data_IF_539811493792
#
_entry.id   IF_539811493792
#
_cell.length_a   1.000
_cell.length_b   1.000
_cell.length_c   1.000
_cell.angle_alpha   90.00
_cell.angle_beta   90.00
_cell.angle_gamma   90.00
#
_symmetry.space_group_name_H-M   'P 1'
#
loop_
_entity.id
_entity.type
_entity.pdbx_description
1 polymer ?
#
# COMPACT_ATOMS: atom_id res chain seq x y z
N UNK A 1 -12.50 5.35 32.56
CA UNK A 1 -12.47 6.56 31.81
C UNK A 1 -10.64 7.03 31.97
N UNK A 2 -10.98 6.63 30.21
CA UNK A 2 -8.76 6.05 29.91
C UNK A 2 -9.11 8.29 29.31
N UNK A 3 -8.33 9.21 29.74
CA UNK A 3 -7.66 10.14 29.18
C UNK A 3 -6.94 9.62 27.54
N UNK A 4 -7.52 10.43 26.79
CA UNK A 4 -6.95 10.45 25.51
C UNK A 4 -5.56 11.57 25.54
N UNK A 5 -4.44 11.03 25.04
CA UNK A 5 -3.32 11.81 24.98
C UNK A 5 -3.54 13.03 24.69
N UNK A 6 -2.86 13.72 24.67
CA UNK A 6 -2.34 15.62 24.41
C UNK A 6 -2.25 15.21 22.60
N UNK A 7 -1.29 14.40 22.33
CA UNK A 7 -1.21 14.20 20.67
C UNK A 7 -2.92 13.94 19.83
N UNK A 8 -3.50 13.32 20.02
CA UNK A 8 -4.52 13.16 19.41
C UNK A 8 -5.38 14.77 19.32
N UNK A 9 -5.40 15.72 20.45
CA UNK A 9 -6.09 16.91 20.45
C UNK A 9 -5.44 17.98 19.35
N UNK A 10 -4.04 17.67 19.29
CA UNK A 10 -3.48 18.72 18.68
C UNK A 10 -3.51 17.93 17.65
N UNK A 11 -3.13 16.89 16.55
CA UNK A 11 -3.69 16.54 15.26
C UNK A 11 -5.21 17.41 14.95
N UNK A 12 -6.11 16.82 15.52
CA UNK A 12 -7.85 16.77 15.75
C UNK A 12 -7.77 18.68 15.56
N UNK A 13 -6.84 19.28 15.97
CA UNK A 13 -7.10 20.67 15.80
C UNK A 13 -6.69 21.51 15.01
N UNK A 14 -5.50 20.73 14.11
CA UNK A 14 -5.09 21.55 13.25
C UNK A 14 -5.69 21.16 11.23
N UNK A 15 -6.56 20.34 11.47
CA UNK A 15 -7.72 19.69 9.96
C UNK A 15 -8.56 20.89 10.30
N UNK A 16 -9.36 21.10 11.65
CA UNK A 16 -10.12 22.05 11.43
C UNK A 16 -9.89 23.30 11.51
N UNK A 17 -9.07 24.10 11.68
CA UNK A 17 -7.86 25.26 11.49
C UNK A 17 -7.22 25.20 9.92
N UNK A 18 -7.56 24.48 9.09
CA UNK A 18 -7.17 24.36 7.50
C UNK A 18 -8.07 24.55 7.45
N UNK A 19 -9.55 23.65 7.54
CA UNK A 19 -10.82 23.97 7.16
C UNK A 19 -11.33 25.65 6.95
N UNK A 20 -10.99 25.83 8.34
CA UNK A 20 -11.55 27.41 9.08
C UNK A 20 -10.51 28.54 7.65
N UNK A 21 -9.08 28.19 7.76
CA UNK A 21 -8.42 29.07 7.11
C UNK A 21 -9.24 29.25 5.41
N UNK A 22 -9.16 27.99 4.58
CA UNK A 22 -9.74 28.06 4.00
C UNK A 22 -10.92 28.87 3.18
N UNK A 23 -11.68 28.63 4.47
CA UNK A 23 -13.32 29.46 4.20
C UNK A 23 -12.86 30.81 4.72
N UNK A 24 -12.31 31.00 5.06
CA UNK A 24 -12.16 32.78 6.01
C UNK A 24 -11.54 33.36 4.53
N UNK A 25 -9.97 32.57 4.05
CA UNK A 25 -9.86 33.27 3.12
C UNK A 25 -10.83 33.21 1.36
N UNK A 26 -11.01 32.13 1.48
CA UNK A 26 -12.64 32.40 0.52
C UNK A 26 -13.69 33.07 0.61
N UNK A 27 -14.02 33.86 1.87
CA UNK A 27 -14.81 34.71 2.15
C UNK A 27 -14.10 36.16 2.48
N UNK A 28 -12.88 36.56 2.24
CA UNK A 28 -12.56 37.87 2.40
C UNK A 28 -12.28 38.39 1.09
N UNK A 29 -11.99 37.48 -0.05
CA UNK A 29 -12.10 38.11 -1.33
C UNK A 29 -13.24 38.64 -2.04
N UNK A 30 -14.60 38.40 -1.33
CA UNK A 30 -15.02 38.39 -1.67
C UNK A 30 -16.10 40.00 -1.39
N UNK A 31 -15.44 40.69 -0.03
CA UNK A 31 -15.90 41.61 0.41
C UNK A 31 -14.88 42.89 0.32
N UNK A 32 -13.64 42.76 -0.91
CA UNK A 32 -13.17 44.27 -1.48
C UNK A 32 -13.93 44.61 -2.49
N UNK A 33 -14.56 43.85 -3.17
CA UNK A 33 -15.15 44.68 -4.58
C UNK A 33 -16.91 44.93 -4.60
N UNK A 34 -17.26 45.61 -3.92
CA UNK A 34 -17.97 46.54 -4.12
C UNK A 34 -18.35 48.25 -3.14
N UNK A 35 -17.51 48.74 -3.96
CA UNK A 35 -17.98 50.16 -3.88
C UNK A 35 -17.73 50.85 -5.00
N UNK A 36 -18.56 52.02 -5.35
CA UNK A 36 -18.38 52.87 -6.43
C UNK A 36 -18.40 52.42 -7.90
N UNK A 37 -20.16 52.66 -8.18
CA UNK A 37 -20.66 53.64 -9.38
C UNK A 37 -19.71 53.97 -10.97
N UNK A 38 -19.99 53.86 -11.46
CA UNK A 38 -20.29 54.63 -13.29
C UNK A 38 -20.64 56.24 -12.96
N UNK A 39 -20.99 56.98 -14.35
CA UNK A 39 -21.54 57.34 -15.20
C UNK A 39 -20.90 57.52 -15.79
N UNK A 40 -21.60 56.85 -17.38
CA UNK A 40 -21.82 57.93 -18.91
C UNK A 40 -20.38 58.88 -19.43
N UNK A 41 -20.00 58.87 -20.28
CA UNK A 41 -20.90 58.25 -21.69
C UNK A 41 -19.89 58.68 -22.89
N UNK A 42 -20.20 58.45 -23.88
CA UNK A 42 -20.08 59.37 -25.56
C UNK A 42 -19.74 57.68 -26.74
N UNK A 43 -20.43 57.70 -27.69
CA UNK A 43 -20.39 57.21 -29.14
C UNK A 43 -19.39 56.88 -29.79
N UNK A 44 -19.48 55.96 -30.43
CA UNK A 44 -19.03 55.83 -31.45
C UNK A 44 -19.23 54.15 -32.38
N UNK A 45 -20.09 54.55 -33.52
CA UNK A 45 -20.80 53.09 -34.49
C UNK A 45 -19.85 53.06 -35.72
N UNK A 46 -19.97 51.45 -35.89
CA UNK A 46 -18.45 50.86 -36.39
C UNK A 46 -19.13 50.98 -38.26
N UNK A 47 -18.29 50.20 -39.14
CA UNK A 47 -18.76 48.93 -39.76
C UNK A 47 -17.70 47.57 -39.94
N UNK A 48 -18.42 46.82 -39.92
CA UNK A 48 -18.83 45.94 -41.12
C UNK A 48 -17.78 44.64 -41.15
N UNK A 49 -18.02 43.03 -41.29
CA UNK A 49 -18.18 42.18 -42.50
C UNK A 49 -18.12 40.67 -41.43
N UNK A 50 -19.35 39.97 -41.82
CA UNK A 50 -19.47 38.51 -42.29
C UNK A 50 -18.78 37.74 -41.62
N UNK A 51 -19.42 36.32 -41.58
CA UNK A 51 -21.09 35.82 -41.66
C UNK A 51 -20.44 34.43 -41.75
N UNK A 52 -21.42 33.64 -41.14
CA UNK A 52 -21.64 31.79 -41.28
C UNK A 52 -21.02 30.95 -40.57
N UNK A 53 -21.55 29.88 -40.76
CA UNK A 53 -22.17 28.87 -40.40
C UNK A 53 -22.31 28.10 -39.61
N UNK A 54 -23.80 27.42 -38.77
CA UNK A 54 -23.62 26.68 -37.54
C UNK A 54 -23.82 25.25 -38.88
N UNK A 55 -24.15 23.97 -38.11
CA UNK A 55 -24.35 22.36 -38.13
C UNK A 55 -24.43 21.92 -36.97
N UNK A 56 -25.78 21.48 -36.31
CA UNK A 56 -26.27 20.47 -35.21
C UNK A 56 -25.76 18.93 -35.76
N UNK A 57 -25.17 18.58 -34.59
CA UNK A 57 -26.35 17.37 -33.94
C UNK A 57 -25.87 17.07 -32.26
N UNK A 58 -26.73 16.83 -31.36
CA UNK A 58 -26.39 16.29 -29.92
C UNK A 58 -26.38 14.59 -30.13
N UNK A 59 -25.94 14.30 -29.45
CA UNK A 59 -25.89 12.92 -29.14
C UNK A 59 -25.57 12.59 -27.61
N UNK A 60 -26.26 11.55 -26.83
CA UNK A 60 -26.32 11.56 -25.53
C UNK A 60 -25.57 9.99 -24.96
N UNK A 61 -25.03 11.21 -23.61
CA UNK A 61 -24.19 10.25 -22.49
C UNK A 61 -25.37 9.36 -21.69
N UNK A 62 -25.23 7.95 -22.03
CA UNK A 62 -26.12 7.16 -21.07
C UNK A 62 -25.87 6.01 -21.09
N UNK A 63 -24.99 5.60 -20.41
CA UNK A 63 -24.43 4.11 -20.25
C UNK A 63 -23.02 4.36 -20.06
N UNK A 64 -22.55 4.37 -18.51
CA UNK A 64 -21.49 3.39 -18.04
C UNK A 64 -21.40 3.80 -16.49
N UNK A 65 -22.83 2.99 -15.72
CA UNK A 65 -22.08 2.74 -14.10
C UNK A 65 -22.99 1.75 -14.14
N UNK A 66 -22.22 0.26 -14.42
CA UNK A 66 -22.68 -1.11 -13.68
C UNK A 66 -20.90 -1.64 -13.64
N UNK A 67 -21.03 -2.48 -12.58
CA UNK A 67 -19.79 -3.34 -11.97
C UNK A 67 -18.63 -2.53 -11.36
N UNK A 68 -18.92 -2.37 -10.40
CA UNK A 68 -18.42 -2.99 -9.43
C UNK A 68 -18.78 -3.29 -7.75
N UNK A 69 -19.55 -4.12 -7.66
CA UNK A 69 -19.34 -4.74 -6.21
C UNK A 69 -18.89 -5.35 -5.47
N UNK A 70 -17.44 -5.45 -4.78
CA UNK A 70 -17.58 -6.25 -3.83
C UNK A 70 -16.61 -6.23 -3.22
N UNK A 71 -16.90 -6.17 -1.74
CA UNK A 71 -16.57 -6.89 -0.01
C UNK A 71 -14.74 -6.37 0.07
N UNK A 72 -14.89 -5.68 0.81
CA UNK A 72 -13.67 -5.90 1.92
C UNK A 72 -14.11 -5.55 3.34
N UNK A 73 -14.04 -6.89 3.92
CA UNK A 73 -14.43 -7.26 5.01
C UNK A 73 -13.09 -6.65 6.25
N UNK A 74 -13.29 -5.88 7.37
CA UNK A 74 -12.04 -5.89 8.37
C UNK A 74 -13.07 -5.46 9.59
N UNK A 75 -13.10 -5.66 10.68
CA UNK A 75 -14.39 -5.74 11.61
C UNK A 75 -14.05 -5.05 12.65
N UNK A 76 -12.72 -5.53 13.03
CA UNK A 76 -12.38 -4.79 14.43
C UNK A 76 -11.91 -3.69 14.98
N UNK A 77 -11.68 -2.22 14.35
CA UNK A 77 -11.86 -1.71 14.89
C UNK A 77 -13.46 -0.20 15.08
N UNK A 78 -14.60 -1.21 14.58
CA UNK A 78 -15.70 -0.06 14.64
C UNK A 78 -16.48 0.11 15.64
N UNK A 79 -16.27 -1.13 16.60
CA UNK A 79 -16.51 -1.09 18.23
C UNK A 79 -17.46 0.02 18.97
N UNK A 80 -16.55 1.12 18.59
CA UNK A 80 -16.60 2.14 19.38
C UNK A 80 -17.30 3.21 18.58
N UNK A 81 -17.23 3.22 17.14
CA UNK A 81 -17.70 4.24 16.16
C UNK A 81 -19.09 3.76 15.77
N UNK A 82 -19.28 2.39 15.77
CA UNK A 82 -20.19 1.72 14.99
C UNK A 82 -21.82 2.13 16.31
N UNK A 83 -21.65 2.89 17.13
CA UNK A 83 -23.07 2.94 18.11
C UNK A 83 -22.92 4.52 17.91
N UNK A 84 -21.86 5.11 17.59
CA UNK A 84 -22.44 6.76 17.28
C UNK A 84 -22.66 6.86 15.90
N UNK A 85 -22.18 6.17 15.24
CA UNK A 85 -22.45 6.17 14.20
C UNK A 85 -24.18 5.60 13.63
N UNK A 86 -24.46 4.57 14.58
CA UNK A 86 -25.49 3.96 14.42
C UNK A 86 -26.95 5.12 15.35
N UNK A 87 -26.79 5.92 16.24
CA UNK A 87 -27.34 6.44 16.82
C UNK A 87 -27.64 8.08 15.83
N UNK A 88 -26.02 8.30 14.80
CA UNK A 88 -26.28 9.64 13.93
C UNK A 88 -27.60 9.65 12.80
N UNK A 89 -27.35 7.58 12.72
CA UNK A 89 -28.09 7.20 11.07
C UNK A 89 -30.12 7.22 11.91
N UNK A 90 -29.67 6.24 13.04
CA UNK A 90 -31.15 6.51 13.45
C UNK A 90 -32.21 7.60 13.93
N UNK A 91 -31.21 8.52 14.26
CA UNK A 91 -32.15 10.39 14.37
C UNK A 91 -32.08 10.47 12.62
N UNK A 92 -31.00 10.25 11.61
CA UNK A 92 -31.54 10.90 10.32
C UNK A 92 -32.79 9.80 9.74
N UNK A 93 -32.81 8.99 9.93
CA UNK A 93 -33.84 7.98 9.03
C UNK A 93 -35.65 8.40 9.67
N UNK A 94 -35.86 9.55 10.73
CA UNK A 94 -36.95 9.66 11.50
C UNK A 94 -37.14 10.91 10.69
N UNK A 95 -36.67 12.05 10.15
CA UNK A 95 -37.44 12.92 9.67
C UNK A 95 -36.98 13.52 8.13
N UNK A 96 -37.25 12.99 7.13
CA UNK A 96 -37.20 13.49 5.86
C UNK A 96 -38.19 13.62 5.26
N UNK A 97 -38.40 14.69 4.82
CA UNK A 97 -38.99 15.71 3.66
C UNK A 97 -38.02 15.85 2.42
N UNK A 98 -37.96 15.08 1.42
CA UNK A 98 -37.45 15.92 -0.17
C UNK A 98 -35.74 15.84 -0.32
N UNK A 99 -35.57 14.46 -1.01
CA UNK A 99 -34.31 14.65 -1.73
C UNK A 99 -34.36 15.45 -3.52
N UNK A 100 -34.45 16.76 -3.21
CA UNK A 100 -33.89 17.83 -4.20
C UNK A 100 -32.34 17.79 -3.97
N UNK A 101 -31.54 17.77 -2.63
CA UNK A 101 -30.30 18.13 -2.56
C UNK A 101 -29.34 17.65 -2.92
N UNK A 102 -29.19 15.85 -2.85
CA UNK A 102 -28.68 15.45 -3.83
C UNK A 102 -27.87 15.11 -5.12
N UNK A 103 -28.68 16.46 -5.91
CA UNK A 103 -28.24 16.79 -7.34
C UNK A 103 -27.40 17.81 -7.62
N UNK A 104 -26.91 18.37 -6.56
CA UNK A 104 -26.31 20.02 -6.58
C UNK A 104 -24.79 19.35 -5.84
N UNK A 105 -23.91 18.99 -7.35
CA UNK A 105 -22.71 18.49 -7.32
C UNK A 105 -21.69 20.12 -6.58
N UNK A 106 -22.26 21.07 -6.15
CA UNK A 106 -21.13 22.27 -5.52
C UNK A 106 -21.72 22.38 -4.07
N UNK A 107 -20.69 22.27 -3.42
CA UNK A 107 -19.93 22.36 -1.57
C UNK A 107 -20.91 24.18 -1.46
N UNK A 108 -20.44 24.58 -2.18
CA UNK A 108 -20.58 26.41 -2.28
C UNK A 108 -21.80 26.54 -1.71
N UNK A 109 -23.30 25.72 -2.68
CA UNK A 109 -24.36 26.16 -2.44
C UNK A 109 -24.63 25.59 -1.34
N UNK A 110 -24.15 24.52 -1.13
CA UNK A 110 -24.82 23.48 -0.01
C UNK A 110 -24.31 24.01 1.57
N UNK A 111 -23.24 25.15 1.64
CA UNK A 111 -22.50 25.56 2.74
C UNK A 111 -24.01 27.17 2.62
N UNK A 112 -23.96 27.55 1.50
CA UNK A 112 -24.95 29.37 1.79
C UNK A 112 -26.22 28.73 1.97
N UNK A 113 -26.65 27.65 1.78
CA UNK A 113 -28.21 27.31 1.77
C UNK A 113 -28.59 26.42 3.07
N UNK A 114 -27.67 25.98 3.59
CA UNK A 114 -27.44 25.42 5.22
C UNK A 114 -27.06 26.98 6.13
N UNK A 115 -27.37 28.11 5.29
CA UNK A 115 -27.02 29.18 6.26
C UNK A 115 -25.78 29.15 7.27
N UNK A 116 -24.78 28.55 6.77
CA UNK A 116 -23.76 28.23 7.69
C UNK A 116 -22.94 29.72 7.31
N UNK A 117 -22.40 30.32 6.21
CA UNK A 117 -22.17 31.50 5.99
C UNK A 117 -22.63 32.60 6.92
N UNK A 118 -23.91 32.60 7.32
CA UNK A 118 -24.64 33.65 8.34
C UNK A 118 -23.94 33.47 9.77
N UNK A 119 -23.46 32.34 10.17
CA UNK A 119 -22.91 31.64 11.60
C UNK A 119 -21.78 32.34 11.94
N UNK A 120 -21.76 32.96 13.08
CA UNK A 120 -20.55 33.35 13.71
C UNK A 120 -19.05 32.41 13.62
N UNK A 121 -18.46 33.00 13.15
CA UNK A 121 -17.18 31.68 12.92
C UNK A 121 -16.93 31.19 14.65
N UNK A 122 -17.29 31.87 15.35
CA UNK A 122 -16.60 31.07 17.29
C UNK A 122 -17.90 29.66 17.44
N UNK A 123 -19.03 29.95 16.61
CA UNK A 123 -20.37 29.07 17.06
C UNK A 123 -20.48 27.81 15.75
N UNK A 124 -19.82 28.23 14.91
CA UNK A 124 -19.93 27.18 13.62
C UNK A 124 -19.77 25.78 13.90
N UNK A 125 -18.50 25.70 14.85
CA UNK A 125 -18.14 24.16 15.32
C UNK A 125 -19.17 23.39 16.35
N UNK A 126 -19.98 24.44 16.74
CA UNK A 126 -20.95 24.00 17.71
C UNK A 126 -22.10 23.57 16.88
N UNK A 127 -22.84 24.43 16.02
CA UNK A 127 -24.04 24.11 15.18
C UNK A 127 -24.03 22.51 14.07
N UNK A 128 -25.10 21.72 14.29
CA UNK A 128 -24.90 20.80 14.07
C UNK A 128 -25.10 20.40 12.29
N UNK A 129 -25.53 21.73 11.69
CA UNK A 129 -25.81 21.65 10.20
C UNK A 129 -24.22 21.80 9.73
N UNK A 130 -23.57 22.00 10.36
CA UNK A 130 -22.21 22.12 9.90
C UNK A 130 -20.99 21.09 9.81
N UNK A 131 -21.58 20.10 10.92
CA UNK A 131 -21.31 18.90 11.07
C UNK A 131 -21.93 17.56 9.59
N UNK A 132 -23.11 17.98 9.45
CA UNK A 132 -24.33 17.43 8.60
C UNK A 132 -23.49 18.01 7.38
N UNK A 133 -23.30 19.27 7.13
CA UNK A 133 -22.28 19.62 5.99
C UNK A 133 -20.72 18.91 5.72
N UNK A 134 -19.88 18.44 6.60
CA UNK A 134 -19.15 18.19 6.07
C UNK A 134 -18.92 16.68 6.01
N UNK A 135 -20.31 15.72 6.75
CA UNK A 135 -20.62 14.48 6.08
C UNK A 135 -21.14 14.19 4.95
N UNK A 136 -21.63 14.96 4.77
CA UNK A 136 -21.88 15.89 3.17
C UNK A 136 -21.08 15.64 2.36
N UNK A 137 -19.97 16.68 2.40
CA UNK A 137 -18.63 16.62 1.89
C UNK A 137 -17.72 15.50 2.33
N UNK A 138 -17.83 14.78 3.19
CA UNK A 138 -16.65 13.91 2.92
C UNK A 138 -17.45 12.68 2.29
N UNK A 139 -18.70 12.47 2.35
CA UNK A 139 -19.78 11.32 1.57
C UNK A 139 -19.61 10.89 0.07
N UNK A 140 -19.68 13.04 0.03
CA UNK A 140 -19.48 12.97 -1.75
C UNK A 140 -18.08 13.15 -2.11
N UNK A 141 -17.09 13.33 -1.61
CA UNK A 141 -16.05 13.49 -2.07
C UNK A 141 -14.57 12.01 -0.99
N UNK A 142 -15.00 11.07 -1.02
CA UNK A 142 -14.80 9.74 -0.21
C UNK A 142 -12.52 10.32 -0.48
N UNK A 143 -12.08 11.03 0.75
CA UNK A 143 -10.99 11.09 0.36
C UNK A 143 -10.36 12.47 0.68
N UNK A 144 -9.49 12.60 1.41
CA UNK A 144 -8.77 13.62 1.88
C UNK A 144 -9.26 15.12 0.79
N UNK A 145 -10.01 16.02 0.98
CA UNK A 145 -10.68 16.69 -0.43
C UNK A 145 -9.58 17.95 -1.01
N UNK A 146 -8.75 18.37 0.12
CA UNK A 146 -7.59 19.50 -0.40
C UNK A 146 -6.22 18.34 -1.19
N UNK A 147 -5.94 17.40 -0.99
CA UNK A 147 -5.10 16.29 -1.77
C UNK A 147 -5.84 16.01 -3.22
N UNK A 148 -6.83 15.79 -3.11
CA UNK A 148 -8.08 15.90 -4.74
C UNK A 148 -8.03 17.29 -5.84
N UNK A 149 -7.83 17.97 -4.94
CA UNK A 149 -8.07 19.59 -5.55
C UNK A 149 -6.56 19.91 -5.75
N UNK A 150 -5.42 19.80 -4.85
CA UNK A 150 -4.39 19.57 -5.21
C UNK A 150 -3.29 19.51 -6.16
N UNK A 151 -4.09 17.80 -6.31
CA UNK A 151 -3.41 16.96 -7.40
C UNK A 151 -3.62 17.22 -8.96
N UNK A 152 -5.19 17.89 -8.51
CA UNK A 152 -6.06 18.04 -9.76
C UNK A 152 -5.10 19.47 -10.40
N UNK A 153 -5.35 20.15 -9.85
CA UNK A 153 -4.13 21.18 -9.81
C UNK A 153 -2.56 21.50 -10.71
N UNK A 154 -2.25 19.97 -10.71
CA UNK A 154 -0.79 20.06 -11.30
C UNK A 154 -0.95 19.07 -12.75
N UNK A 155 -1.90 18.34 -12.58
CA UNK A 155 -2.24 17.32 -14.05
C UNK A 155 -2.37 17.87 -14.96
N UNK A 156 -1.46 17.77 -16.40
CA UNK A 156 -1.26 18.85 -17.72
C UNK A 156 -0.24 20.18 -17.36
N UNK A 157 0.00 20.07 -16.16
CA UNK A 157 0.91 21.10 -15.47
C UNK A 157 2.48 20.75 -15.06
N UNK A 158 2.83 19.66 -14.50
CA UNK A 158 3.49 19.25 -13.90
C UNK A 158 3.82 18.08 -14.17
N UNK A 159 5.46 17.89 -14.40
CA UNK A 159 5.88 16.55 -14.47
C UNK A 159 5.62 15.63 -13.25
N UNK A 160 5.56 14.54 -13.43
CA UNK A 160 6.22 13.33 -11.99
C UNK A 160 7.33 14.06 -11.26
N UNK A 161 8.29 13.96 -11.88
CA UNK A 161 9.57 14.63 -11.37
C UNK A 161 9.47 15.61 -10.24
N UNK A 162 9.06 16.41 -11.36
CA UNK A 162 8.77 18.13 -10.74
C UNK A 162 7.83 18.12 -9.02
N UNK A 163 6.80 16.77 -8.97
CA UNK A 163 5.97 16.47 -8.44
C UNK A 163 6.35 15.84 -6.91
N UNK A 164 7.23 15.09 -7.50
CA UNK A 164 8.62 14.10 -6.40
C UNK A 164 8.98 15.43 -6.14
N UNK A 165 9.58 16.10 -6.53
CA UNK A 165 10.89 17.20 -5.51
C UNK A 165 9.99 18.65 -4.91
N UNK A 166 8.56 18.50 -5.54
CA UNK A 166 7.82 19.87 -4.72
C UNK A 166 7.54 19.17 -3.25
N UNK A 167 6.98 17.74 -3.08
CA UNK A 167 6.91 16.82 -2.06
C UNK A 167 7.96 16.19 -1.22
N UNK A 168 8.90 16.69 -1.20
CA UNK A 168 10.66 16.70 -1.28
C UNK A 168 10.96 15.15 -0.82
N UNK A 169 10.43 14.21 -1.26
CA UNK A 169 9.84 13.04 -1.60
C UNK A 169 11.84 12.45 -1.15
N UNK A 170 12.28 12.63 -2.09
CA UNK A 170 14.01 12.24 -2.32
C UNK A 170 14.53 12.59 -0.93
N UNK A 171 13.93 13.32 0.34
CA UNK A 171 14.70 14.13 1.28
C UNK A 171 14.38 13.13 2.31
N UNK A 172 13.11 12.27 2.41
CA UNK A 172 12.97 11.22 3.49
C UNK A 172 13.76 10.06 3.20
N UNK A 173 14.21 10.12 4.26
CA UNK A 173 15.76 9.31 4.56
C UNK A 173 15.37 7.63 5.64
N UNK A 174 14.10 7.80 5.86
CA UNK A 174 13.36 6.85 6.85
C UNK A 174 12.55 5.74 5.66
N UNK A 175 12.15 4.62 6.45
CA UNK A 175 10.85 3.52 5.90
C UNK A 175 9.76 4.71 6.33
N UNK A 176 9.59 5.77 6.60
CA UNK A 176 8.43 6.60 6.97
C UNK A 176 7.78 7.04 5.47
N UNK A 177 8.88 6.84 4.06
CA UNK A 177 8.39 7.54 2.68
C UNK A 177 6.95 6.93 2.17
N UNK A 178 7.07 5.44 2.53
CA UNK A 178 5.57 4.79 2.41
C UNK A 178 4.44 5.44 3.23
N UNK A 179 4.70 5.22 4.09
CA UNK A 179 3.92 5.78 5.33
C UNK A 179 3.26 7.42 5.11
N UNK A 180 4.01 8.11 4.72
CA UNK A 180 3.49 9.46 4.46
C UNK A 180 2.36 10.09 3.57
N UNK A 181 2.00 10.86 4.35
CA UNK A 181 0.16 11.42 3.38
C UNK A 181 1.48 12.38 1.93
N UNK A 182 2.35 12.82 2.03
CA UNK A 182 3.05 13.13 0.76
C UNK A 182 2.89 11.96 -0.34
N UNK A 183 3.30 10.78 -0.09
CA UNK A 183 4.20 10.00 -1.03
C UNK A 183 2.50 9.75 -1.55
N UNK A 184 1.33 9.29 -0.46
CA UNK A 184 0.13 8.84 -1.13
C UNK A 184 -0.80 10.23 -1.82
N UNK A 185 -0.65 11.28 -1.86
CA UNK A 185 -0.32 12.40 -2.73
C UNK A 185 0.24 12.15 -3.93
N UNK A 186 1.42 11.83 -4.10
CA UNK A 186 2.16 11.47 -5.14
C UNK A 186 1.59 10.19 -6.03
N UNK A 187 1.86 9.36 -5.70
CA UNK A 187 1.24 8.26 -5.95
C UNK A 187 -0.53 8.60 -6.97
N UNK A 188 -1.71 8.94 -6.34
CA UNK A 188 -2.40 9.71 -6.82
C UNK A 188 -2.39 10.72 -8.44
N UNK A 189 -1.03 11.80 -7.98
CA UNK A 189 -0.62 12.17 -8.82
C UNK A 189 -0.49 11.33 -10.66
N UNK A 190 0.54 10.22 -9.68
CA UNK A 190 1.11 9.91 -10.87
C UNK A 190 -0.21 8.69 -11.58
N UNK A 191 -0.93 8.04 -10.85
CA UNK A 191 -1.96 6.74 -11.16
C UNK A 191 -3.00 8.26 -12.36
N UNK A 192 -3.03 9.31 -12.07
CA UNK A 192 -3.93 10.08 -12.52
C UNK A 192 -3.73 10.54 -13.70
N UNK A 193 -2.01 10.63 -13.48
CA UNK A 193 -1.32 11.55 -15.22
C UNK A 193 -1.01 10.67 -16.22
N UNK A 194 -1.11 9.36 -15.58
CA UNK A 194 -0.98 7.88 -16.54
C UNK A 194 -1.85 7.28 -17.18
N UNK A 195 -1.59 7.20 -18.26
CA UNK A 195 -2.62 6.48 -19.60
C UNK A 195 -2.95 4.94 -19.46
N UNK A 196 -2.59 4.24 -18.36
CA UNK A 196 -2.87 2.80 -17.72
C UNK A 196 -1.94 3.14 -16.75
N UNK A 197 -2.79 1.91 -15.80
CA UNK A 197 -2.21 1.23 -14.27
C UNK A 197 -0.32 1.02 -14.47
N UNK A 198 -0.32 0.32 -15.62
CA UNK A 198 1.07 -0.46 -15.82
C UNK A 198 2.26 0.88 -16.00
N UNK A 199 1.66 1.50 -17.15
CA UNK A 199 2.32 3.26 -17.06
C UNK A 199 2.55 3.97 -15.97
N UNK A 200 1.73 3.64 -15.10
CA UNK A 200 1.92 4.48 -13.47
C UNK A 200 3.07 3.85 -12.64
N UNK A 201 2.81 2.46 -12.76
CA UNK A 201 3.55 1.58 -12.05
C UNK A 201 5.25 1.44 -12.33
N UNK A 202 5.47 2.09 -13.68
CA UNK A 202 6.67 2.43 -14.14
C UNK A 202 7.28 3.49 -13.95
N UNK A 203 6.37 4.30 -13.72
CA UNK A 203 6.86 5.83 -13.87
C UNK A 203 7.53 5.74 -12.46
N UNK A 204 6.17 5.38 -11.37
CA UNK A 204 6.43 5.08 -9.97
C UNK A 204 7.63 4.52 -9.84
N UNK A 205 8.29 3.36 -10.13
CA UNK A 205 9.62 2.89 -10.11
C UNK A 205 10.82 3.38 -10.36
N UNK A 206 10.27 3.99 -11.68
CA UNK A 206 11.38 4.77 -12.79
C UNK A 206 11.66 5.72 -11.71
N UNK A 207 11.26 6.91 -10.95
CA UNK A 207 11.17 7.70 -10.21
C UNK A 207 11.77 7.77 -9.04
N UNK A 208 11.37 6.56 -8.29
CA UNK A 208 12.19 5.87 -7.01
C UNK A 208 13.10 5.32 -6.97
N UNK A 209 13.53 4.63 -8.22
CA UNK A 209 14.97 4.35 -8.80
C UNK A 209 15.94 5.17 -8.97
N UNK A 210 15.69 5.94 -9.62
CA UNK A 210 16.38 7.06 -10.10
C UNK A 210 17.02 8.35 -8.91
N UNK A 211 15.87 8.24 -7.89
CA UNK A 211 16.16 9.18 -6.85
C UNK A 211 17.00 8.31 -5.73
N UNK A 212 16.49 7.39 -5.19
CA UNK A 212 17.16 6.23 -3.94
C UNK A 212 18.39 5.48 -4.67
N UNK A 213 18.54 4.87 -5.61
CA UNK A 213 18.83 3.73 -6.52
C UNK A 213 18.78 2.78 -5.42
N UNK A 214 20.55 2.03 -5.21
CA UNK A 214 20.25 1.12 -4.64
C UNK A 214 19.63 1.08 -3.36
N UNK A 215 19.77 1.72 -2.39
CA UNK A 215 18.97 2.53 -1.36
C UNK A 215 17.35 1.79 -1.13
N UNK A 216 16.74 1.96 -2.31
CA UNK A 216 15.64 1.81 -2.73
C UNK A 216 14.84 0.47 -1.97
N UNK A 217 15.84 -0.59 -2.42
CA UNK A 217 15.50 -1.71 -1.67
C UNK A 217 15.17 -1.87 0.03
N UNK A 218 16.15 -1.30 0.90
CA UNK A 218 15.80 -0.53 2.56
C UNK A 218 15.09 -0.38 2.71
N UNK A 219 14.37 0.98 2.01
CA UNK A 219 13.24 1.64 2.26
C UNK A 219 12.13 0.89 2.21
N UNK A 220 11.61 -0.04 1.47
CA UNK A 220 11.41 -1.01 0.64
C UNK A 220 10.68 -2.60 1.64
N UNK A 221 12.00 -2.51 2.00
CA UNK A 221 11.76 -3.69 3.14
C UNK A 221 11.94 -3.47 4.71
N UNK A 222 12.32 -2.13 4.70
CA UNK A 222 11.67 -1.26 6.16
C UNK A 222 9.96 -1.14 5.76
N UNK A 223 9.50 -0.43 4.62
CA UNK A 223 7.87 -0.48 4.71
C UNK A 223 7.34 -2.29 4.66
N UNK A 224 7.76 -2.83 4.23
CA UNK A 224 6.99 -4.38 4.22
C UNK A 224 6.89 -4.71 5.94
N UNK A 225 8.45 -4.38 6.50
CA UNK A 225 8.20 -4.69 8.06
C UNK A 225 7.64 -4.04 8.96
N UNK A 226 7.42 -3.35 8.15
CA UNK A 226 6.05 -1.82 9.51
C UNK A 226 4.99 -2.09 9.10
N UNK A 227 4.28 -2.31 7.41
CA UNK A 227 3.12 -1.92 7.41
C UNK A 227 3.15 -2.80 5.81
N UNK A 228 2.59 -4.09 5.93
CA UNK A 228 2.66 -4.63 3.92
C UNK A 228 1.93 -3.80 3.59
N UNK A 229 2.54 -2.50 2.83
CA UNK A 229 1.63 -1.97 1.74
C UNK A 229 1.46 -2.52 0.45
N UNK A 230 0.22 -2.75 -0.28
CA UNK A 230 0.22 -3.43 -1.43
C UNK A 230 1.03 -2.84 -2.39
N UNK A 231 1.47 -1.39 -2.38
CA UNK A 231 2.22 -0.32 -3.31
C UNK A 231 4.02 -0.94 -2.91
N UNK A 232 4.12 -1.07 -1.83
CA UNK A 232 5.44 -1.24 -1.27
C UNK A 232 5.76 -3.23 -2.19
N UNK A 233 4.47 -3.76 -2.23
CA UNK A 233 4.92 -5.36 -2.38
C UNK A 233 4.94 -5.09 -4.26
N UNK A 234 3.99 -4.41 -4.60
CA UNK A 234 3.92 -4.26 -6.13
C UNK A 234 5.38 -3.60 -6.50
N UNK A 235 5.94 -2.79 -5.79
CA UNK A 235 7.35 -2.11 -6.35
C UNK A 235 8.39 -2.69 -5.87
N UNK A 236 8.27 -4.00 -4.99
CA UNK A 236 9.30 -4.77 -5.02
C UNK A 236 8.74 -6.27 -5.55
N UNK A 237 8.02 -6.56 -6.35
CA UNK A 237 8.02 -7.44 -7.60
C UNK A 237 8.28 -6.66 -8.92
N UNK A 238 8.45 -5.80 -9.32
CA UNK A 238 8.87 -4.70 -10.16
C UNK A 238 10.32 -4.73 -10.21
N UNK A 239 10.94 -4.65 -8.58
CA UNK A 239 12.46 -4.99 -8.32
C UNK A 239 12.69 -5.90 -8.76
N UNK A 240 12.02 -7.17 -8.54
CA UNK A 240 12.40 -8.61 -9.10
C UNK A 240 12.44 -8.80 -10.64
N UNK A 241 11.67 -8.31 -11.25
CA UNK A 241 11.10 -8.43 -12.79
C UNK A 241 12.15 -7.38 -13.67
N UNK A 242 12.47 -6.28 -13.10
CA UNK A 242 13.69 -5.86 -13.68
C UNK A 242 15.06 -6.57 -13.44
N UNK A 243 15.62 -7.19 -12.46
CA UNK A 243 16.96 -7.82 -11.66
C UNK A 243 16.72 -8.84 -12.88
N UNK A 244 15.25 -9.50 -13.35
CA UNK A 244 15.26 -10.91 -14.02
C UNK A 244 15.46 -10.30 -15.63
N UNK A 245 14.55 -9.29 -15.77
CA UNK A 245 14.71 -8.92 -17.18
C UNK A 245 16.86 -8.51 -17.68
N UNK A 246 17.46 -7.99 -16.21
CA UNK A 246 19.15 -7.70 -16.69
C UNK A 246 19.98 -8.69 -16.70
N UNK A 247 19.51 -9.76 -16.39
CA UNK A 247 19.74 -11.34 -16.36
C UNK A 247 20.81 -11.28 -15.25
N UNK A 248 20.58 -10.35 -14.08
CA UNK A 248 21.04 -11.14 -12.92
C UNK A 248 21.10 -12.01 -12.07
N UNK A 249 22.13 -12.66 -12.16
CA UNK A 249 22.43 -13.90 -11.34
C UNK A 249 22.13 -13.83 -9.89
N UNK A 250 21.62 -14.95 -9.68
CA UNK A 250 20.74 -15.75 -7.81
C UNK A 250 22.38 -14.97 -7.32
N UNK A 251 23.26 -15.00 -7.02
CA UNK A 251 24.53 -14.68 -6.48
C UNK A 251 24.68 -13.11 -6.13
N UNK A 252 24.35 -12.41 -6.99
CA UNK A 252 24.49 -10.97 -6.99
C UNK A 252 23.31 -10.34 -6.51
N UNK A 253 21.71 -11.51 -6.39
CA UNK A 253 21.00 -10.71 -5.83
C UNK A 253 20.70 -11.01 -4.41
N UNK A 254 21.73 -12.19 -4.15
CA UNK A 254 21.49 -12.42 -2.89
C UNK A 254 23.09 -11.36 -1.68
N UNK A 255 23.75 -11.25 -2.67
CA UNK A 255 25.03 -10.40 -2.17
C UNK A 255 24.04 -8.57 -2.32
N UNK A 256 23.03 -8.29 -3.32
CA UNK A 256 22.66 -7.09 -2.98
C UNK A 256 21.91 -6.93 -2.08
N UNK A 257 21.54 -8.30 -1.79
CA UNK A 257 19.99 -8.29 -0.38
C UNK A 257 20.89 -8.10 1.17
N UNK A 258 22.28 -8.31 1.08
CA UNK A 258 23.46 -8.83 2.05
C UNK A 258 22.77 -10.05 3.06
N UNK A 259 22.61 -10.95 1.76
CA UNK A 259 21.99 -11.78 2.91
C UNK A 259 23.12 -13.13 3.39
N UNK A 260 22.60 -13.45 4.73
CA UNK A 260 23.88 -14.45 4.96
C UNK A 260 23.59 -15.79 4.66
N UNK A 261 24.17 -16.85 4.73
CA UNK A 261 23.94 -17.98 4.59
C UNK A 261 23.67 -19.09 5.61
N UNK A 262 22.87 -18.11 6.72
CA UNK A 262 22.81 -19.28 7.89
C UNK A 262 21.31 -19.94 7.80
N UNK A 263 21.12 -20.62 9.14
CA UNK A 263 19.39 -20.94 9.64
C UNK A 263 18.76 -19.74 9.59
N UNK A 264 18.75 -18.77 9.60
CA UNK A 264 18.00 -17.37 9.33
C UNK A 264 17.68 -16.91 8.05
N UNK A 265 17.91 -17.21 6.85
CA UNK A 265 17.89 -17.01 5.64
C UNK A 265 16.09 -16.72 5.68
N UNK A 266 15.85 -17.64 5.46
CA UNK A 266 14.24 -17.88 5.48
C UNK A 266 13.33 -17.12 6.73
N UNK A 267 13.54 -16.20 7.41
CA UNK A 267 13.26 -15.86 8.26
C UNK A 267 12.83 -14.35 8.45
N UNK A 268 14.14 -13.92 7.43
CA UNK A 268 14.44 -12.21 6.89
C UNK A 268 13.20 -12.08 5.72
N UNK A 269 12.78 -10.41 5.77
CA UNK A 269 11.95 -10.12 4.69
C UNK A 269 12.70 -10.62 3.38
N UNK A 270 13.90 -9.70 3.31
CA UNK A 270 14.82 -10.20 2.40
C UNK A 270 15.80 -11.48 1.97
N UNK A 271 15.22 -12.84 2.76
CA UNK A 271 15.74 -13.70 2.28
C UNK A 271 14.52 -14.49 1.81
N UNK A 272 13.14 -13.80 2.06
CA UNK A 272 11.61 -14.51 1.56
C UNK A 272 11.52 -14.13 -0.32
N UNK A 273 11.90 -13.03 -0.53
CA UNK A 273 11.80 -11.92 -1.42
C UNK A 273 13.16 -12.54 -2.42
N UNK A 274 14.82 -12.97 -2.31
CA UNK A 274 15.67 -13.87 -2.76
C UNK A 274 14.95 -14.81 -3.01
N UNK A 275 14.09 -15.56 -2.41
CA UNK A 275 13.26 -17.29 -2.49
C UNK A 275 12.58 -17.30 -3.55
N UNK A 276 11.88 -15.66 -3.41
CA UNK A 276 11.13 -15.58 -4.79
C UNK A 276 11.25 -14.84 -5.80
N UNK A 277 12.96 -14.52 -6.06
CA UNK A 277 13.09 -14.30 -7.37
C UNK A 277 14.02 -15.20 -7.74
N UNK A 278 14.58 -16.51 -6.81
CA UNK A 278 14.68 -17.99 -7.17
C UNK A 278 13.84 -18.63 -8.09
N UNK A 279 12.45 -18.34 -7.50
CA UNK A 279 11.74 -19.06 -7.90
C UNK A 279 11.62 -18.91 -9.51
N UNK A 280 11.37 -17.25 -9.57
CA UNK A 280 11.05 -16.80 -10.81
C UNK A 280 11.93 -16.77 -12.04
N UNK A 281 13.14 -17.43 -11.51
CA UNK A 281 14.21 -17.48 -11.89
C UNK A 281 14.14 -18.97 -12.79
N UNK A 282 13.67 -20.14 -11.86
CA UNK A 282 13.46 -21.11 -12.03
C UNK A 282 11.86 -21.52 -12.47
N UNK A 283 11.10 -20.84 -13.10
CA UNK A 283 10.06 -21.49 -13.70
C UNK A 283 8.67 -21.49 -12.33
N UNK A 284 8.81 -21.12 -11.26
CA UNK A 284 7.93 -21.69 -10.20
C UNK A 284 8.04 -22.77 -10.17
N UNK A 285 9.16 -23.53 -10.20
CA UNK A 285 8.86 -25.40 -9.84
C UNK A 285 9.71 -25.25 -8.86
N UNK A 286 8.99 -26.27 -7.93
CA UNK A 286 9.49 -26.53 -6.52
C UNK A 286 10.87 -27.19 -6.22
N UNK A 287 11.00 -28.20 -7.45
CA UNK A 287 11.80 -29.33 -7.62
C UNK A 287 13.10 -28.37 -7.39
N UNK A 288 12.92 -27.68 -9.01
CA UNK A 288 13.98 -26.90 -9.19
C UNK A 288 14.69 -25.97 -8.81
N UNK A 289 13.93 -25.18 -7.64
CA UNK A 289 14.43 -24.55 -6.33
C UNK A 289 15.02 -25.03 -5.64
N UNK A 290 14.11 -26.47 -5.03
CA UNK A 290 15.00 -27.36 -4.17
C UNK A 290 16.25 -27.44 -4.57
N UNK A 291 16.62 -28.05 -5.95
CA UNK A 291 17.69 -28.74 -6.17
C UNK A 291 19.10 -27.73 -5.99
N UNK A 292 18.27 -26.15 -6.49
CA UNK A 292 19.37 -24.78 -6.63
C UNK A 292 19.77 -24.74 -5.27
N UNK A 293 18.88 -24.79 -4.09
CA UNK A 293 18.96 -24.53 -2.42
C UNK A 293 20.10 -25.55 -2.29
N UNK A 294 19.68 -26.60 -2.48
CA UNK A 294 21.05 -27.83 -2.28
C UNK A 294 22.07 -27.87 -2.69
N UNK A 295 21.90 -26.87 -3.77
CA UNK A 295 23.52 -27.09 -4.41
C UNK A 295 24.32 -25.32 -4.08
N UNK A 296 23.44 -24.78 -3.73
CA UNK A 296 23.71 -23.36 -3.17
C UNK A 296 24.39 -23.70 -1.66
N UNK A 297 22.97 -24.43 -0.91
CA UNK A 297 23.82 -24.34 0.89
C UNK A 297 24.07 -25.58 0.83
N UNK A 298 24.04 -26.71 0.31
CA UNK A 298 24.63 -28.09 0.44
C UNK A 298 23.34 -28.74 1.94
N UNK A 299 24.52 -29.54 2.78
CA UNK A 299 23.23 -29.43 4.05
C UNK A 299 22.61 -28.76 4.92
N UNK A 300 22.99 -27.25 4.62
CA UNK A 300 22.37 -26.23 5.67
C UNK A 300 20.40 -26.41 5.39
N UNK A 301 20.19 -26.17 4.02
CA UNK A 301 18.81 -26.07 3.71
C UNK A 301 17.77 -26.91 4.63
N UNK A 302 17.61 -27.98 5.21
CA UNK A 302 16.99 -28.67 6.02
C UNK A 302 16.70 -27.94 7.49
N UNK A 303 17.89 -27.19 7.84
CA UNK A 303 17.90 -26.17 9.37
C UNK A 303 17.54 -25.37 8.85
N UNK A 304 17.39 -24.27 7.44
CA UNK A 304 17.04 -23.09 7.22
C UNK A 304 15.20 -22.89 7.04
N UNK A 305 14.85 -24.29 6.40
CA UNK A 305 13.20 -24.31 5.94
C UNK A 305 13.05 -24.66 7.58
N UNK A 306 13.10 -25.41 8.17
CA UNK A 306 12.89 -25.55 9.72
C UNK A 306 12.82 -24.69 10.80
N UNK A 307 14.07 -23.71 10.47
CA UNK A 307 14.04 -22.58 11.66
C UNK A 307 13.03 -21.56 10.99
N UNK A 308 12.57 -21.45 9.62
CA UNK A 308 11.80 -20.64 9.09
C UNK A 308 10.52 -21.13 9.73
N UNK A 309 10.03 -22.00 9.45
CA UNK A 309 8.67 -22.77 9.83
C UNK A 309 8.71 -22.41 11.41
N UNK A 310 9.37 -22.49 12.07
CA UNK A 310 9.60 -22.28 14.05
C UNK A 310 9.28 -21.14 14.01
N UNK A 311 10.00 -20.17 13.60
CA UNK A 311 10.16 -18.77 13.19
C UNK A 311 9.04 -18.37 13.33
N UNK A 312 8.68 -18.23 12.61
CA UNK A 312 7.17 -17.92 12.30
C UNK A 312 7.23 -17.04 10.74
N UNK A 313 7.98 -17.01 10.02
CA UNK A 313 8.37 -16.59 8.52
C UNK A 313 7.44 -16.16 8.12
N UNK A 314 7.16 -15.18 7.44
CA UNK A 314 6.24 -14.89 6.19
C UNK A 314 5.60 -15.77 5.64
N UNK A 315 6.07 -16.66 5.02
CA UNK A 315 6.19 -17.68 4.28
C UNK A 315 6.41 -19.14 4.48
N UNK A 316 5.15 -19.48 5.34
CA UNK A 316 5.35 -20.82 5.91
C UNK A 316 5.10 -22.09 5.30
N UNK A 317 4.09 -21.36 4.78
CA UNK A 317 3.57 -22.66 3.84
C UNK A 317 4.25 -22.85 3.07
N UNK A 318 4.73 -22.16 2.12
CA UNK A 318 6.27 -22.28 1.02
C UNK A 318 7.35 -23.42 1.84
N UNK A 319 7.74 -22.62 3.04
CA UNK A 319 9.01 -23.34 3.83
C UNK A 319 8.20 -24.78 3.64
N UNK A 320 7.14 -24.98 4.64
CA UNK A 320 6.46 -26.22 4.49
C UNK A 320 6.55 -27.23 3.04
N UNK A 321 5.91 -26.88 2.08
CA UNK A 321 5.87 -27.47 1.01
C UNK A 321 7.42 -28.16 0.55
N UNK A 322 8.63 -26.86 0.48
CA UNK A 322 9.57 -26.99 0.61
C UNK A 322 10.51 -28.09 0.95
N UNK A 323 10.10 -28.44 2.21
CA UNK A 323 10.57 -29.09 3.41
C UNK A 323 9.92 -30.51 3.08
N UNK A 324 8.46 -30.44 2.80
CA UNK A 324 7.72 -31.62 2.23
C UNK A 324 8.61 -32.64 1.26
N UNK A 325 8.63 -32.03 0.01
CA UNK A 325 9.82 -32.13 -1.11
C UNK A 325 10.93 -33.02 -0.51
N UNK A 326 11.50 -32.08 0.22
CA UNK A 326 13.06 -32.53 0.58
C UNK A 326 12.84 -33.54 1.39
N UNK A 327 11.69 -34.18 2.25
CA UNK A 327 11.91 -35.16 2.78
C UNK A 327 11.02 -36.63 2.00
N UNK A 328 10.37 -36.45 0.86
CA UNK A 328 9.93 -37.19 -0.04
C UNK A 328 11.11 -37.54 -1.02
N UNK A 329 12.09 -36.74 -1.32
CA UNK A 329 13.53 -37.02 -1.68
C UNK A 329 14.43 -38.04 -0.88
N UNK A 330 14.43 -37.50 0.27
CA UNK A 330 15.29 -38.38 1.31
C UNK A 330 14.64 -40.28 1.33
N UNK A 331 13.25 -40.48 1.31
CA UNK A 331 12.80 -41.56 0.97
C UNK A 331 12.51 -42.02 0.13
N UNK A 332 13.02 -41.39 -0.84
CA UNK A 332 13.30 -42.25 -2.65
C UNK A 332 14.29 -42.73 -2.61
N UNK A 333 15.25 -42.08 -2.14
CA UNK A 333 16.77 -42.03 -1.15
C UNK A 333 16.92 -43.18 -0.50
N UNK A 334 15.53 -43.96 -0.03
CA UNK A 334 16.08 -44.63 1.23
C UNK A 334 16.78 -44.55 2.39
N UNK A 335 17.02 -43.13 2.27
CA UNK A 335 17.24 -42.70 3.90
C UNK A 335 17.06 -43.14 5.22
N UNK A 336 17.27 -43.60 6.30
CA UNK A 336 16.66 -43.20 7.51
C UNK A 336 17.52 -42.35 8.65
N UNK A 337 16.81 -42.00 9.66
CA UNK A 337 16.57 -41.31 10.36
C UNK A 337 18.55 -41.17 10.81
N UNK A 338 19.09 -42.16 10.91
CA UNK A 338 20.75 -42.53 11.09
C UNK A 338 21.35 -41.41 9.86
N UNK A 339 21.01 -41.73 8.49
CA UNK A 339 21.58 -40.69 7.62
C UNK A 339 21.39 -39.92 7.84
N UNK A 340 20.09 -38.86 8.25
CA UNK A 340 19.44 -37.72 8.31
C UNK A 340 20.17 -37.05 9.56
N UNK A 341 20.50 -37.53 10.48
CA UNK A 341 21.06 -37.34 11.43
C UNK A 341 22.93 -36.69 10.85
N UNK A 342 23.05 -37.74 10.82
CA UNK A 342 24.70 -37.95 9.80
C UNK A 342 24.83 -37.00 9.02
N UNK A 343 24.11 -36.39 8.55
CA UNK A 343 23.77 -35.40 7.24
C UNK A 343 24.40 -34.36 8.09
N UNK A 344 23.18 -33.97 9.23
CA UNK A 344 22.87 -32.64 9.81
C UNK A 344 23.52 -32.39 11.21
N UNK A 345 24.45 -33.77 11.64
CA UNK A 345 25.64 -33.03 12.34
C UNK A 345 26.96 -33.03 12.00
N UNK A 346 26.98 -33.08 10.41
CA UNK A 346 28.30 -33.03 9.75
C UNK A 346 28.30 -31.05 9.32
N UNK A 347 27.15 -30.76 9.41
CA UNK A 347 27.01 -29.14 8.91
C UNK A 347 27.28 -28.66 10.44
N UNK A 348 26.91 -29.04 11.33
CA UNK A 348 27.38 -28.50 13.29
C UNK A 348 29.18 -28.59 13.27
N UNK A 349 29.47 -29.64 12.65
CA UNK A 349 31.04 -29.28 12.96
C UNK A 349 31.72 -28.99 11.91
N UNK A 350 31.18 -28.22 10.78
CA UNK A 350 31.85 -26.68 10.42
C UNK A 350 32.26 -25.56 11.47
N UNK A 351 33.19 -25.13 11.69
CA UNK A 351 34.24 -24.58 12.91
C UNK A 351 33.58 -22.77 13.16
N UNK A 352 32.48 -22.61 11.72
CA UNK A 352 31.76 -21.26 11.96
C UNK A 352 30.66 -21.07 12.50
N UNK A 353 30.09 -22.48 13.15
CA UNK A 353 28.54 -22.39 13.64
C UNK A 353 28.80 -22.42 14.97
N UNK A 354 29.88 -22.74 16.06
CA UNK A 354 29.91 -23.07 16.95
C UNK A 354 29.13 -21.77 18.13
N UNK A 355 28.89 -20.57 18.12
CA UNK A 355 27.85 -20.17 19.08
C UNK A 355 26.64 -20.34 18.53
N UNK A 356 26.05 -20.62 17.87
CA UNK A 356 25.20 -21.03 17.28
C UNK A 356 24.26 -22.58 17.79
N UNK A 357 25.63 -23.37 18.03
CA UNK A 357 25.55 -24.95 18.60
C UNK A 357 23.96 -25.02 19.20
N UNK A 358 23.21 -24.62 20.53
CA UNK A 358 22.46 -24.98 21.00
C UNK A 358 21.45 -24.60 20.43
N UNK A 359 20.60 -24.11 19.68
CA UNK A 359 19.95 -23.77 18.80
C UNK A 359 19.89 -24.76 17.76
N UNK A 360 20.79 -25.11 17.23
CA UNK A 360 20.72 -25.59 16.31
C UNK A 360 20.90 -27.18 16.55
N UNK A 361 21.10 -27.93 17.74
CA UNK A 361 20.80 -29.38 18.36
C UNK A 361 19.31 -29.46 17.95
N UNK A 362 18.51 -28.42 18.86
CA UNK A 362 17.00 -28.76 19.02
C UNK A 362 16.68 -28.47 17.50
N UNK A 363 17.32 -27.97 16.39
CA UNK A 363 16.69 -27.93 15.75
C UNK A 363 17.11 -29.02 14.42
N UNK A 364 17.86 -29.74 14.63
CA UNK A 364 18.38 -31.08 14.24
C UNK A 364 17.56 -32.32 14.98
N UNK A 365 17.02 -32.48 16.05
CA UNK A 365 16.16 -33.35 16.52
C UNK A 365 14.68 -32.87 16.29
N UNK A 366 14.62 -31.55 16.07
CA UNK A 366 13.40 -31.29 15.20
C UNK A 366 13.37 -31.68 14.19
N UNK A 367 14.52 -31.56 13.18
CA UNK A 367 13.68 -32.13 11.58
C UNK A 367 13.84 -33.25 11.54
N UNK A 368 14.95 -34.20 12.53
CA UNK A 368 14.29 -35.35 12.53
C UNK A 368 13.45 -36.46 13.01
N UNK A 369 13.00 -35.47 13.45
CA UNK A 369 11.01 -35.62 14.65
C UNK A 369 10.22 -35.54 13.20
N UNK A 370 10.32 -34.37 12.72
CA UNK A 370 9.75 -33.74 11.54
C UNK A 370 9.45 -34.75 10.30
N UNK A 371 10.84 -35.48 9.89
CA UNK A 371 10.78 -36.73 8.70
C UNK A 371 10.49 -37.88 9.31
N UNK A 372 10.61 -37.89 10.61
CA UNK A 372 10.05 -39.34 11.18
C UNK A 372 8.48 -39.54 11.13
N UNK A 373 7.85 -38.37 11.12
CA UNK A 373 6.37 -37.86 11.40
C UNK A 373 5.96 -37.78 10.07
N UNK A 374 6.13 -37.19 8.69
CA UNK A 374 6.49 -37.40 7.49
C UNK A 374 6.32 -38.49 7.14
N UNK A 375 7.39 -39.61 7.53
CA UNK A 375 7.39 -40.98 6.86
C UNK A 375 6.32 -41.75 7.46
N UNK A 376 6.22 -41.83 8.53
CA UNK A 376 4.81 -42.30 9.29
C UNK A 376 4.07 -42.38 8.86
N UNK A 377 3.09 -40.83 9.05
CA UNK A 377 1.89 -40.54 7.81
C UNK A 377 1.86 -40.99 6.32
N UNK A 378 3.07 -41.46 5.45
CA UNK A 378 3.12 -41.41 4.34
C UNK A 378 3.16 -42.75 4.37
N UNK A 379 3.40 -43.85 4.98
CA UNK A 379 3.38 -45.16 5.21
C UNK A 379 2.12 -45.35 5.31
N UNK A 380 1.23 -44.61 6.20
CA UNK A 380 -0.73 -44.48 6.55
C UNK A 380 -1.26 -44.03 5.52
N UNK A 381 -0.82 -43.53 4.93
CA UNK A 381 -1.58 -43.14 3.55
C UNK A 381 -1.49 -43.97 2.54
N UNK A 382 -0.42 -44.88 2.00
CA UNK A 382 -0.09 -46.01 1.32
C UNK A 382 -0.93 -47.24 1.81
N UNK A 383 -1.29 -47.35 3.20
CA UNK A 383 -1.93 -48.47 3.42
C UNK A 383 -3.38 -48.15 3.37
N UNK A 384 -3.90 -46.85 3.67
CA UNK A 384 -5.29 -46.55 3.55
C UNK A 384 -5.73 -46.57 2.04
N UNK A 385 -5.05 -46.42 1.00
CA UNK A 385 -5.18 -46.42 -0.54
C UNK A 385 -5.39 -47.78 -1.16
#
# INVERSE_FOLDING_TARGET
MKMLSESSIAQFSHTKMLIFFVVLVACSAKSVTAAASTPEEAVGSPPVLDARSAAYTSLSVQRYLRSMSDKINNSEERAGWADVRAALMSNLQKGWPEIQWLRVKRWDIAFTSSNLHKKEPMTLFEDPEFFKFVSIVESNYPGNIDQQAEVKSWIGKKTEHDVFNLLKLGEIEDGKLFAGQAFSQFISFVSKSAKSEQKSDDTLYKILYKSFGNRLWGLLEEAMIANPDPVAEQLVKMQLQKWRAEYQQMGYVFGRLQLEADSKLFTSVSGIYWLKYVYLLKGNDDESVLIYLELAFDKMVPLMLSAARKEGAPEQELMQKLQEIQFGNWMNAKWDDKDVRKILSKVLADKNLIEKVLIEKVLIEKVVNEYADFKVSRLYALLSA
#
